data_IF_610131956278
#
_entry.id   IF_610131956278
#
_cell.length_a   1.000
_cell.length_b   1.000
_cell.length_c   1.000
_cell.angle_alpha   90.00
_cell.angle_beta   90.00
_cell.angle_gamma   90.00
#
_symmetry.space_group_name_H-M   'P 1'
#
loop_
_entity.id
_entity.type
_entity.pdbx_description
1 polymer ?
#
# COMPACT_ATOMS: atom_id res chain seq x y z
N UNK A 1 11.51 -1.96 5.64
CA UNK A 1 10.17 -1.67 5.42
C UNK A 1 9.23 -2.05 6.61
N UNK A 2 8.80 -3.13 6.90
CA UNK A 2 7.81 -3.47 7.98
C UNK A 2 8.53 -2.77 9.43
N UNK A 3 9.82 -2.65 9.87
CA UNK A 3 10.40 -2.42 11.08
C UNK A 3 9.74 -0.51 10.62
N UNK A 4 9.95 -0.24 9.42
CA UNK A 4 9.82 1.52 9.75
C UNK A 4 8.17 1.82 9.54
N UNK A 5 7.43 1.31 8.70
CA UNK A 5 6.17 1.59 9.10
C UNK A 5 5.92 1.05 11.21
N UNK A 6 6.39 0.26 11.71
CA UNK A 6 6.25 -0.29 12.72
C UNK A 6 6.13 1.51 13.77
N UNK A 7 7.80 1.84 13.58
CA UNK A 7 8.21 2.80 13.64
C UNK A 7 7.44 3.89 13.53
N UNK A 8 7.05 4.18 12.38
CA UNK A 8 6.55 5.64 11.82
C UNK A 8 5.05 5.86 12.66
N UNK A 9 4.45 4.89 12.76
CA UNK A 9 3.31 5.05 13.26
C UNK A 9 3.58 4.96 15.08
N UNK A 10 4.75 5.23 15.84
CA UNK A 10 4.73 4.67 17.24
C UNK A 10 4.44 6.43 17.74
N UNK A 11 2.92 6.71 17.40
CA UNK A 11 2.26 7.45 18.41
C UNK A 11 1.84 6.81 19.69
N UNK A 12 2.23 7.70 20.86
CA UNK A 12 1.33 7.05 22.32
C UNK A 12 -0.31 6.69 22.03
N UNK A 13 -0.62 6.72 21.04
CA UNK A 13 -2.29 6.23 20.29
C UNK A 13 -2.30 4.65 20.26
N UNK A 14 -1.47 4.14 20.06
CA UNK A 14 -1.29 3.07 19.93
C UNK A 14 -2.94 1.49 19.74
N UNK A 15 -3.48 2.01 20.76
CA UNK A 15 -4.29 1.25 20.85
C UNK A 15 -5.90 2.21 20.23
N UNK A 16 -5.34 2.79 19.06
CA UNK A 16 -6.63 2.77 18.77
C UNK A 16 -7.06 1.60 17.82
N UNK A 17 -7.92 1.03 17.22
CA UNK A 17 -8.12 0.30 16.32
C UNK A 17 -8.27 0.97 14.92
N UNK A 18 -8.77 2.08 14.47
CA UNK A 18 -8.35 2.55 13.40
C UNK A 18 -7.35 2.69 12.91
N UNK A 19 -5.85 2.60 14.00
CA UNK A 19 -4.14 2.91 13.41
C UNK A 19 -4.08 2.03 13.13
N UNK A 20 -4.21 0.37 13.73
CA UNK A 20 -4.01 -0.91 13.54
C UNK A 20 -4.49 -1.02 11.93
N UNK A 21 -5.61 -1.17 11.81
CA UNK A 21 -6.18 -1.26 10.33
C UNK A 21 -5.27 -0.81 9.64
N UNK A 22 -5.24 0.57 9.57
CA UNK A 22 -4.49 1.31 8.85
C UNK A 22 -3.08 0.76 8.15
N UNK A 23 -2.18 0.47 9.15
CA UNK A 23 -0.97 -0.09 9.34
C UNK A 23 -1.11 -1.56 8.88
N UNK A 24 -2.07 -2.29 9.02
CA UNK A 24 -2.13 -3.66 8.19
C UNK A 24 -2.35 -3.66 6.64
N UNK A 25 -3.32 -2.38 6.56
CA UNK A 25 -3.94 -1.86 4.92
C UNK A 25 -2.70 -1.52 4.44
N UNK A 26 -1.73 -0.66 4.68
CA UNK A 26 -0.53 -0.56 4.34
C UNK A 26 0.49 -1.52 3.87
N UNK A 27 0.86 -2.30 4.60
CA UNK A 27 1.27 -3.66 4.82
C UNK A 27 1.08 -4.54 3.81
N UNK A 28 -0.42 -4.43 3.67
CA UNK A 28 -1.08 -5.62 2.54
C UNK A 28 -0.25 -4.83 1.28
N UNK A 29 -0.58 -3.70 1.06
CA UNK A 29 -0.24 -2.82 -0.55
C UNK A 29 1.19 -2.89 -0.47
N UNK A 30 1.94 -3.05 0.18
CA UNK A 30 3.41 -2.82 -0.09
C UNK A 30 3.77 -4.33 -0.53
N UNK A 31 2.94 -5.62 0.02
CA UNK A 31 2.99 -7.01 -0.07
C UNK A 31 2.80 -7.01 -1.34
N UNK A 32 1.49 -6.64 -1.50
CA UNK A 32 0.74 -6.44 -3.43
C UNK A 32 1.66 -6.16 -4.26
N UNK A 33 2.21 -5.12 -4.00
CA UNK A 33 3.40 -4.28 -4.77
C UNK A 33 4.88 -5.01 -5.63
N UNK A 34 4.94 -5.65 -4.11
CA UNK A 34 6.37 -6.99 -4.13
C UNK A 34 5.76 -8.05 -4.89
N UNK A 35 4.60 -8.56 -4.92
CA UNK A 35 4.18 -9.87 -5.62
C UNK A 35 4.27 -9.75 -6.85
N UNK A 36 3.39 -8.30 -7.44
CA UNK A 36 3.22 -7.93 -8.42
C UNK A 36 4.78 -7.88 -9.31
N UNK A 37 5.88 -7.36 -8.34
CA UNK A 37 7.00 -7.63 -9.17
C UNK A 37 7.72 -8.38 -9.30
N UNK A 38 7.44 -9.34 -8.84
CA UNK A 38 7.88 -11.09 -7.98
C UNK A 38 7.17 -11.52 -9.37
N UNK A 39 5.67 -11.39 -9.63
CA UNK A 39 5.80 -12.00 -11.04
C UNK A 39 5.91 -11.91 -12.31
N UNK A 40 6.58 -10.65 -12.17
CA UNK A 40 7.33 -10.40 -13.78
C UNK A 40 8.38 -10.81 -13.81
N UNK A 41 9.40 -10.78 -12.58
CA UNK A 41 11.08 -11.25 -12.60
C UNK A 41 11.00 -12.65 -12.35
N UNK A 42 9.79 -13.44 -11.63
CA UNK A 42 10.24 -15.00 -11.40
C UNK A 42 9.04 -15.67 -11.82
N UNK A 43 9.65 -16.53 -12.46
CA UNK A 43 9.04 -17.65 -13.23
C UNK A 43 8.23 -18.84 -12.02
N UNK A 44 8.97 -19.18 -10.97
CA UNK A 44 8.45 -20.24 -10.05
C UNK A 44 7.04 -19.39 -8.90
N UNK A 45 7.30 -17.76 -9.45
CA UNK A 45 6.03 -17.06 -8.65
C UNK A 45 4.81 -16.94 -9.80
N UNK A 46 4.86 -16.52 -10.49
CA UNK A 46 3.66 -17.18 -12.24
C UNK A 46 3.39 -17.62 -12.06
N UNK A 47 4.09 -18.90 -11.83
CA UNK A 47 3.08 -20.25 -11.74
C UNK A 47 2.63 -20.48 -10.58
N UNK A 48 2.88 -20.14 -9.71
CA UNK A 48 1.73 -20.31 -8.42
C UNK A 48 0.51 -19.22 -8.26
N UNK A 49 0.96 -17.85 -8.68
CA UNK A 49 -0.14 -16.91 -8.69
C UNK A 49 -0.30 -16.84 -10.45
N UNK A 50 -0.97 -17.39 -11.16
CA UNK A 50 -1.48 -17.87 -12.72
C UNK A 50 -2.53 -16.38 -12.88
N UNK A 51 -3.62 -16.26 -11.78
CA UNK A 51 -4.56 -15.47 -12.22
C UNK A 51 -4.01 -14.23 -10.92
N UNK A 52 -4.39 -13.20 -11.37
CA UNK A 52 -4.68 -11.85 -10.12
C UNK A 52 -5.52 -12.43 -9.42
N UNK A 53 -7.01 -13.14 -9.68
CA UNK A 53 -8.02 -13.19 -8.63
C UNK A 53 -7.08 -14.02 -7.22
N UNK A 54 -6.17 -15.18 -7.70
CA UNK A 54 -5.75 -15.92 -6.40
C UNK A 54 -4.90 -14.80 -5.52
N UNK A 55 -4.42 -13.53 -5.64
CA UNK A 55 -4.43 -12.70 -4.90
C UNK A 55 -5.54 -12.63 -4.21
N UNK A 56 -6.46 -12.11 -4.12
CA UNK A 56 -7.59 -11.56 -3.55
C UNK A 56 -7.92 -13.05 -2.43
N UNK A 57 -8.38 -14.14 -3.36
CA UNK A 57 -8.67 -15.68 -2.27
C UNK A 57 -7.48 -16.46 -1.64
N UNK A 58 -6.64 -16.15 -2.40
CA UNK A 58 -5.53 -17.08 -1.04
C UNK A 58 -4.54 -16.20 -0.23
N UNK A 59 -4.90 -14.69 -1.03
CA UNK A 59 -3.79 -13.97 0.49
C UNK A 59 -4.81 -12.91 1.40
N UNK A 60 -5.69 -12.72 1.10
CA UNK A 60 -6.79 -11.86 1.87
C UNK A 60 -6.27 -10.41 1.85
N UNK A 61 -5.15 -10.12 1.13
CA UNK A 61 -4.87 -8.92 0.49
C UNK A 61 -5.56 -7.44 -0.50
N UNK A 62 -6.44 -8.22 -0.91
CA UNK A 62 -7.26 -7.50 -1.70
C UNK A 62 -8.53 -7.42 -1.37
N UNK A 63 -9.63 -6.71 -1.41
CA UNK A 63 -10.99 -6.88 -1.54
C UNK A 63 -11.21 -6.54 -3.18
N UNK A 64 -12.44 -7.52 -3.37
CA UNK A 64 -12.54 -7.86 -4.62
C UNK A 64 -13.05 -6.58 -5.84
N UNK A 65 -13.49 -5.36 -4.73
CA UNK A 65 -13.50 -4.13 -5.71
C UNK A 65 -12.46 -3.86 -6.24
N UNK A 66 -11.11 -3.71 -5.46
CA UNK A 66 -9.45 -3.07 -6.03
C UNK A 66 -9.24 -4.10 -6.83
N UNK A 67 -9.67 -5.46 -7.13
CA UNK A 67 -8.86 -6.09 -7.72
C UNK A 67 -9.50 -5.83 -9.12
N UNK A 68 -11.19 -5.63 -8.99
CA UNK A 68 -11.92 -5.08 -10.81
C UNK A 68 -11.47 -3.32 -11.05
N UNK A 69 -10.66 -2.68 -10.00
CA UNK A 69 -10.11 -1.74 -10.39
C UNK A 69 -8.35 -2.14 -10.74
N UNK A 70 -7.73 -2.97 -10.23
CA UNK A 70 -6.34 -3.29 -11.04
C UNK A 70 -6.34 -4.18 -12.07
N UNK A 71 -7.33 -5.01 -12.38
CA UNK A 71 -7.80 -5.38 -13.77
C UNK A 71 -8.16 -4.62 -14.69
N UNK A 72 -8.73 -3.91 -14.45
CA UNK A 72 -9.43 -2.60 -15.19
C UNK A 72 -8.55 -1.67 -15.89
N UNK A 73 -7.50 -1.44 -14.65
CA UNK A 73 -5.90 -0.80 -15.02
C UNK A 73 -5.26 -1.35 -15.65
N UNK A 74 -5.33 -2.60 -15.73
CA UNK A 74 -4.79 -3.78 -16.25
C UNK A 74 -4.91 -4.45 -17.99
N UNK A 75 -6.38 -3.98 -18.29
CA UNK A 75 -6.69 -3.69 -19.54
C UNK A 75 -6.62 -2.82 -20.18
N UNK A 76 -6.07 -1.59 -19.61
CA UNK A 76 -6.07 -0.21 -20.47
C UNK A 76 -4.47 0.08 -20.67
N UNK A 77 -3.68 -0.94 -20.20
CA UNK A 77 -1.91 -0.61 -21.00
C UNK A 77 -1.82 -2.17 -20.72
N UNK A 78 -1.57 -3.26 -21.76
CA UNK A 78 -0.99 -3.95 -21.84
C UNK A 78 -0.02 -3.83 -21.91
N UNK A 79 1.50 -4.46 -20.93
CA UNK A 79 2.26 -4.82 -21.16
C UNK A 79 3.21 -3.92 -20.02
N UNK A 80 2.49 -2.79 -18.90
CA UNK A 80 2.98 -2.46 -18.02
C UNK A 80 2.72 -2.90 -16.93
N UNK A 81 4.01 -2.93 -16.11
CA UNK A 81 4.14 -3.83 -14.83
C UNK A 81 4.03 -2.77 -14.08
N UNK A 82 2.19 -2.90 -13.47
CA UNK A 82 1.95 -2.12 -12.71
C UNK A 82 2.12 -2.43 -10.72
N UNK A 83 3.17 -2.42 -10.72
CA UNK A 83 3.53 -2.70 -9.06
C UNK A 83 3.20 -1.10 -8.80
N UNK A 84 3.54 -0.55 -9.29
CA UNK A 84 2.73 1.32 -8.84
C UNK A 84 1.75 1.54 -8.39
N UNK A 85 0.84 1.12 -8.70
CA UNK A 85 -0.91 0.84 -8.19
C UNK A 85 -1.20 0.92 -7.13
N UNK A 86 -0.38 -0.07 -6.08
CA UNK A 86 -0.55 -0.83 -4.88
C UNK A 86 -0.31 0.62 -3.93
N UNK A 87 1.60 0.97 -4.25
CA UNK A 87 1.90 2.41 -3.92
C UNK A 87 1.13 3.64 -3.87
N UNK A 88 0.20 3.64 -4.74
CA UNK A 88 -0.70 4.92 -4.96
C UNK A 88 -1.76 4.91 -4.07
N UNK A 89 -2.40 3.62 -4.03
CA UNK A 89 -3.30 3.14 -3.14
C UNK A 89 -3.12 3.55 -1.55
N UNK A 90 -2.24 2.95 -1.05
CA UNK A 90 -1.21 3.28 0.27
C UNK A 90 -1.09 4.71 0.61
N UNK A 91 -0.32 5.56 -0.67
CA UNK A 91 -0.05 6.93 -0.28
C UNK A 91 -1.59 7.63 -0.50
N UNK A 92 -2.75 6.91 -1.06
CA UNK A 92 -3.85 7.93 -0.58
C UNK A 92 -4.65 7.66 0.22
N UNK A 93 -4.44 6.30 0.99
CA UNK A 93 -4.82 6.12 2.61
C UNK A 93 -3.80 6.51 3.64
N UNK A 94 -2.62 6.84 3.53
CA UNK A 94 -1.99 7.96 4.31
C UNK A 94 -2.49 9.32 4.15
N UNK A 95 -2.70 9.88 2.82
CA UNK A 95 -3.53 11.24 2.91
C UNK A 95 -4.30 11.47 3.59
N UNK A 96 -5.59 10.77 3.20
CA UNK A 96 -6.55 10.36 3.90
C UNK A 96 -6.54 11.03 5.55
N UNK A 97 -5.63 9.64 5.90
CA UNK A 97 -5.52 9.67 7.53
C UNK A 97 -4.93 10.42 7.99
N UNK A 98 -3.62 11.15 7.25
CA UNK A 98 -3.03 12.41 7.75
C UNK A 98 -3.87 13.86 7.88
N UNK A 99 -4.85 13.92 6.55
CA UNK A 99 -5.28 15.11 6.34
C UNK A 99 -6.46 14.99 7.35
N UNK A 100 -6.95 13.97 7.85
CA UNK A 100 -8.16 13.69 8.95
C UNK A 100 -7.34 13.86 10.47
N UNK A 101 -6.56 13.60 10.59
CA UNK A 101 -5.52 14.11 11.90
C UNK A 101 -5.32 15.64 11.84
N UNK A 102 -5.26 16.45 10.85
CA UNK A 102 -4.85 18.00 10.64
C UNK A 102 -5.87 18.47 10.75
N UNK A 103 -6.43 18.05 10.65
CA UNK A 103 -8.54 18.51 10.67
C UNK A 103 -9.05 18.40 12.49
N UNK A 104 -8.55 17.39 12.96
CA UNK A 104 -8.81 17.31 14.38
C UNK A 104 -8.27 17.90 15.25
N UNK A 105 -6.79 18.99 15.22
CA UNK A 105 -6.16 19.34 15.70
C UNK A 105 -5.12 18.14 16.56
N UNK A 106 -5.34 17.16 15.92
CA UNK A 106 -4.61 15.64 17.04
C UNK A 106 -3.33 15.31 16.21
N UNK A 107 -3.25 16.09 14.80
CA UNK A 107 -1.90 16.33 14.37
C UNK A 107 -0.53 16.29 14.86
N UNK A 108 -0.04 15.12 15.50
CA UNK A 108 1.29 15.29 16.09
C UNK A 108 2.36 15.98 14.57
N UNK A 109 2.85 17.09 15.05
CA UNK A 109 3.99 17.45 14.14
C UNK A 109 4.87 16.61 13.58
N UNK A 110 5.43 15.60 14.56
CA UNK A 110 6.38 14.45 14.37
C UNK A 110 5.47 13.46 13.11
N UNK A 111 4.05 13.39 13.24
CA UNK A 111 3.48 12.63 12.15
C UNK A 111 3.44 12.95 10.44
N UNK A 112 3.37 14.37 10.87
CA UNK A 112 3.60 15.19 9.37
C UNK A 112 4.73 14.92 8.92
N UNK A 113 5.95 14.92 9.49
CA UNK A 113 7.51 14.86 9.06
C UNK A 113 7.08 13.39 8.23
N UNK A 114 7.15 12.92 9.37
CA UNK A 114 6.61 11.28 8.54
C UNK A 114 6.14 10.64 7.17
N UNK A 115 5.14 11.48 7.09
CA UNK A 115 4.65 11.34 5.86
C UNK A 115 4.81 11.80 5.07
N UNK A 116 5.64 13.21 5.06
CA UNK A 116 6.37 13.67 3.86
C UNK A 116 7.77 12.95 3.51
N UNK A 117 8.06 12.69 4.24
CA UNK A 117 9.03 11.64 4.13
C UNK A 117 9.14 10.42 3.35
N UNK A 118 7.86 9.92 3.75
CA UNK A 118 7.68 8.70 3.05
C UNK A 118 7.07 8.91 1.80
N UNK A 119 6.35 10.01 1.16
CA UNK A 119 6.13 10.22 0.22
C UNK A 119 7.15 10.98 -0.74
N UNK A 120 8.53 11.75 -0.22
CA UNK A 120 9.56 11.67 -1.28
C UNK A 120 10.20 10.74 -1.46
N UNK A 121 10.07 9.70 -0.36
CA UNK A 121 10.63 8.18 -1.16
C UNK A 121 10.25 7.80 -2.01
N UNK A 122 8.71 7.39 -1.80
CA UNK A 122 7.70 7.09 -2.91
C UNK A 122 7.86 7.68 -4.16
N UNK A 123 8.00 9.30 -4.12
CA UNK A 123 8.38 10.00 -5.41
C UNK A 123 9.55 9.86 -6.10
N UNK A 124 10.89 9.41 -4.99
CA UNK A 124 11.86 8.91 -5.89
C UNK A 124 12.04 7.50 -6.48
N UNK A 125 11.50 6.54 -5.92
CA UNK A 125 11.47 5.36 -6.60
C UNK A 125 10.54 5.79 -8.05
N UNK A 126 9.46 6.18 -8.23
CA UNK A 126 9.66 6.73 -9.29
C UNK A 126 9.82 7.53 -10.74
N UNK A 127 11.27 7.64 -10.06
CA UNK A 127 12.03 8.70 -10.84
C UNK A 127 13.26 7.60 -11.81
#
# INVERSE_FOLDING_TARGET
MALAISTYLKSDTATEPHVQVIRKTCAGYIMLSFILVMRDVSSPIRIRFPQLRMLVENGGLLTETELTMLEGSLSNFPGACKYWIPIIWMCNLLKKHYGELTAIDRGNVVNRYAYNDLINEVSLFQN
#
